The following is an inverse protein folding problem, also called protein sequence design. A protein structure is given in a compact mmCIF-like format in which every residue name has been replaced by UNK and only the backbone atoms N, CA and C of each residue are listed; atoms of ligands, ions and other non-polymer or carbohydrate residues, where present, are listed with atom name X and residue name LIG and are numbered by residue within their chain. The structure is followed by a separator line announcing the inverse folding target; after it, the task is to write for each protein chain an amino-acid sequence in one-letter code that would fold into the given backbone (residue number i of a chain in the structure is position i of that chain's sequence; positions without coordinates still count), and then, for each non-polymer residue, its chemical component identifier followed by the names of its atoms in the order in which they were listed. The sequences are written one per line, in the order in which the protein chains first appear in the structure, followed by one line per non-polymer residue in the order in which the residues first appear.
data_IF_859646426616
#
_entry.id   IF_859646426616
#
_cell.length_a   1.000
_cell.length_b   1.000
_cell.length_c   1.000
_cell.angle_alpha   90.00
_cell.angle_beta   90.00
_cell.angle_gamma   90.00
#
_symmetry.space_group_name_H-M   'P 1'
#
loop_
_entity.id
_entity.type
_entity.pdbx_description
1 polymer ?
#
# COMPACT_ATOMS: atom_id res chain seq x y z
N UNK A 1 -17.62 -32.88 -62.44
CA UNK A 1 -18.29 -31.75 -62.04
C UNK A 1 -17.86 -31.56 -60.45
N UNK A 2 -17.91 -32.42 -59.80
CA UNK A 2 -17.83 -32.90 -58.52
C UNK A 2 -17.17 -32.33 -57.33
N UNK A 3 -15.80 -31.90 -58.25
CA UNK A 3 -14.60 -31.27 -57.54
C UNK A 3 -14.10 -29.65 -57.29
N UNK A 4 -15.24 -29.13 -58.20
CA UNK A 4 -15.31 -27.68 -57.93
C UNK A 4 -16.22 -26.84 -57.48
N UNK A 5 -17.23 -27.48 -56.83
CA UNK A 5 -18.09 -27.40 -55.89
C UNK A 5 -17.97 -27.32 -54.15
N UNK A 6 -16.72 -28.14 -54.09
CA UNK A 6 -15.74 -28.65 -52.62
C UNK A 6 -14.90 -27.47 -52.60
N UNK A 7 -14.44 -27.12 -53.55
CA UNK A 7 -13.30 -25.90 -53.31
C UNK A 7 -14.12 -24.53 -53.25
N UNK A 8 -15.42 -24.29 -54.49
CA UNK A 8 -16.20 -23.15 -53.95
C UNK A 8 -16.80 -22.92 -52.14
N UNK A 9 -17.26 -23.86 -51.62
CA UNK A 9 -17.57 -24.65 -50.31
C UNK A 9 -16.52 -24.08 -49.50
N UNK A 10 -15.27 -24.49 -49.28
CA UNK A 10 -14.07 -24.32 -48.88
C UNK A 10 -13.88 -22.48 -48.72
N UNK A 11 -13.52 -22.03 -49.96
CA UNK A 11 -13.47 -20.38 -50.29
C UNK A 11 -14.65 -19.96 -49.61
N UNK A 12 -15.80 -20.26 -49.54
CA UNK A 12 -16.77 -19.26 -49.04
C UNK A 12 -16.60 -19.42 -47.64
N UNK A 13 -16.40 -20.49 -47.23
CA UNK A 13 -16.37 -20.99 -45.79
C UNK A 13 -15.38 -19.72 -45.15
N UNK A 14 -13.84 -19.61 -46.06
CA UNK A 14 -12.68 -19.18 -45.39
C UNK A 14 -13.22 -17.25 -45.37
N UNK A 15 -13.98 -17.18 -46.37
CA UNK A 15 -14.42 -15.85 -46.37
C UNK A 15 -15.32 -15.26 -45.26
N UNK A 16 -16.20 -15.95 -44.49
CA UNK A 16 -17.03 -15.97 -43.74
C UNK A 16 -16.11 -16.00 -42.28
N UNK A 17 -15.52 -16.39 -42.53
CA UNK A 17 -13.89 -16.62 -41.32
C UNK A 17 -13.33 -15.50 -40.93
N UNK A 18 -13.07 -14.84 -42.44
CA UNK A 18 -12.18 -13.54 -42.09
C UNK A 18 -13.24 -11.84 -41.78
N UNK A 19 -14.25 -12.33 -42.13
CA UNK A 19 -15.53 -11.12 -41.88
C UNK A 19 -15.59 -10.70 -40.68
N UNK A 20 -15.07 -11.85 -39.87
CA UNK A 20 -15.42 -11.88 -38.00
C UNK A 20 -14.77 -10.45 -37.26
N UNK A 21 -14.06 -9.59 -37.99
CA UNK A 21 -13.61 -8.53 -37.02
C UNK A 21 -14.34 -7.44 -37.56
N UNK A 22 -15.70 -7.20 -37.13
CA UNK A 22 -15.96 -5.45 -37.47
C UNK A 22 -17.13 -5.72 -35.86
N UNK A 23 -16.71 -5.76 -34.44
CA UNK A 23 -17.54 -5.30 -33.62
C UNK A 23 -16.92 -5.19 -32.50
N UNK A 24 -17.36 -3.58 -32.20
CA UNK A 24 -16.63 -2.65 -30.94
C UNK A 24 -14.97 -2.17 -30.70
N UNK A 25 -15.45 -0.93 -32.04
CA UNK A 25 -14.20 0.27 -31.77
C UNK A 25 -14.84 1.28 -30.70
N UNK A 26 -15.97 1.21 -30.35
CA UNK A 26 -17.28 2.22 -29.70
C UNK A 26 -17.11 2.01 -28.35
N UNK A 27 -16.48 1.40 -27.25
CA UNK A 27 -16.78 1.30 -26.00
C UNK A 27 -15.52 1.62 -24.84
N UNK A 28 -14.49 2.43 -25.98
CA UNK A 28 -13.34 2.66 -24.66
C UNK A 28 -13.55 4.10 -24.13
N UNK A 29 -14.57 3.77 -23.39
CA UNK A 29 -14.73 4.33 -22.03
C UNK A 29 -14.63 3.83 -20.59
N UNK A 30 -14.79 2.11 -20.66
CA UNK A 30 -14.74 1.81 -19.65
C UNK A 30 -13.03 1.97 -19.06
N UNK A 31 -13.32 3.21 -17.75
CA UNK A 31 -11.87 2.83 -17.10
C UNK A 31 -11.83 1.53 -16.60
N UNK A 32 -10.67 0.78 -16.93
CA UNK A 32 -10.03 -0.95 -16.68
C UNK A 32 -9.41 -0.09 -14.80
N UNK A 33 -10.55 -0.83 -14.26
CA UNK A 33 -9.34 -1.29 -13.09
C UNK A 33 -8.93 -2.16 -13.26
N UNK A 34 -7.25 -2.24 -13.59
CA UNK A 34 -7.04 -3.49 -13.21
C UNK A 34 -7.03 -3.41 -11.73
N UNK A 35 -7.25 -5.02 -11.96
CA UNK A 35 -7.13 -5.61 -10.90
C UNK A 35 -5.69 -5.59 -9.96
N UNK A 36 -5.36 -5.08 -8.46
CA UNK A 36 -4.59 -4.74 -8.18
C UNK A 36 -3.40 -5.99 -7.97
N UNK A 37 -4.07 -7.08 -7.53
CA UNK A 37 -3.14 -8.43 -7.68
C UNK A 37 -2.49 -9.05 -8.66
N UNK A 38 -2.92 -8.67 -10.44
CA UNK A 38 -2.92 -9.05 -11.28
C UNK A 38 -1.45 -9.42 -11.70
N UNK A 39 -0.55 -7.96 -10.60
CA UNK A 39 0.96 -8.48 -11.27
C UNK A 39 1.41 -8.41 -9.62
N UNK A 40 2.58 -10.05 -9.60
CA UNK A 40 3.31 -10.86 -8.51
C UNK A 40 3.98 -9.67 -8.62
N UNK A 41 4.63 -9.09 -9.51
CA UNK A 41 5.85 -8.15 -9.86
C UNK A 41 5.79 -6.43 -8.96
N UNK A 42 6.65 -6.59 -8.04
CA UNK A 42 7.24 -5.06 -7.07
C UNK A 42 7.11 -3.95 -8.13
N UNK A 43 8.27 -4.61 -9.32
CA UNK A 43 8.45 -3.42 -9.95
C UNK A 43 7.23 -2.79 -11.24
N UNK A 44 6.59 -3.80 -11.45
CA UNK A 44 5.30 -3.04 -12.28
C UNK A 44 3.67 -3.08 -11.51
N UNK A 45 3.79 -3.12 -10.29
CA UNK A 45 2.67 -2.81 -9.83
C UNK A 45 2.02 -1.22 -9.85
N UNK A 46 1.11 -0.56 -10.06
CA UNK A 46 0.94 0.99 -10.11
C UNK A 46 -0.28 1.38 -9.09
N UNK A 47 -0.71 0.28 -8.42
CA UNK A 47 -1.99 0.15 -7.74
C UNK A 47 -2.09 0.76 -6.25
N UNK A 48 -2.50 1.29 -5.94
CA UNK A 48 -3.15 1.28 -4.13
C UNK A 48 -3.77 0.51 -3.61
N UNK A 49 -3.60 -0.42 -2.83
CA UNK A 49 -4.01 -1.18 -2.24
C UNK A 49 -4.14 -1.19 -0.14
N UNK A 50 -5.19 -0.99 0.25
CA UNK A 50 -5.64 -0.94 1.65
C UNK A 50 -6.26 -1.99 2.20
N UNK A 51 -5.77 -2.53 3.31
CA UNK A 51 -6.39 -3.55 3.94
C UNK A 51 -6.33 -3.01 5.50
N UNK A 52 -8.23 -3.36 5.88
CA UNK A 52 -8.17 -2.54 7.22
C UNK A 52 -8.59 -4.15 8.04
N UNK A 53 -7.61 -3.91 9.28
CA UNK A 53 -7.31 -5.24 9.79
C UNK A 53 -8.24 -4.98 11.13
N UNK A 54 -9.27 -5.53 10.75
CA UNK A 54 -9.82 -5.28 12.65
C UNK A 54 -9.21 -6.55 13.84
N UNK A 55 -8.83 -6.02 14.14
CA UNK A 55 -8.40 -6.79 15.78
C UNK A 55 -9.09 -6.65 17.04
N UNK A 56 -8.97 -8.07 17.36
CA UNK A 56 -9.99 -7.92 19.06
C UNK A 56 -9.53 -7.02 19.90
N UNK A 57 -8.54 -6.32 19.86
CA UNK A 57 -8.44 -5.02 20.91
C UNK A 57 -7.92 -3.98 20.25
N UNK A 58 -8.27 -3.64 19.17
CA UNK A 58 -7.32 -2.69 18.23
C UNK A 58 -8.16 -3.02 16.77
N UNK A 59 -7.11 -2.30 16.07
CA UNK A 59 -6.88 -2.17 14.65
C UNK A 59 -5.65 -1.78 14.20
N UNK A 60 -5.50 -2.16 12.55
CA UNK A 60 -4.06 -2.07 11.95
C UNK A 60 -4.49 -2.02 9.93
N UNK A 61 -3.84 -1.50 9.76
CA UNK A 61 -4.07 -0.86 8.25
C UNK A 61 -3.01 -1.52 7.59
N UNK A 62 -3.09 -2.50 6.41
CA UNK A 62 -1.82 -2.74 5.82
C UNK A 62 -2.29 -1.83 4.38
N UNK A 63 -1.12 -1.13 3.81
CA UNK A 63 -0.90 -0.65 2.25
C UNK A 63 0.17 -0.91 1.45
N UNK A 64 -0.50 -1.66 0.32
CA UNK A 64 0.81 -1.72 -0.52
C UNK A 64 0.90 -0.08 -1.40
N UNK A 65 1.52 0.47 -1.33
CA UNK A 65 1.96 1.60 -2.12
C UNK A 65 1.97 1.42 -3.76
N UNK A 66 1.83 2.31 -4.86
CA UNK A 66 2.22 2.31 -6.18
C UNK A 66 3.72 1.89 -6.32
N UNK A 67 4.46 1.87 -5.36
CA UNK A 67 5.86 1.45 -5.94
C UNK A 67 6.16 0.14 -5.59
N UNK A 68 4.87 -0.72 -4.91
CA UNK A 68 5.00 -1.83 -4.82
C UNK A 68 5.67 -1.97 -3.04
N UNK A 69 5.84 -0.99 -2.79
CA UNK A 69 6.50 -1.07 -1.12
C UNK A 69 5.33 -1.24 0.17
N UNK A 70 5.28 -1.22 1.26
CA UNK A 70 4.54 -2.50 1.72
C UNK A 70 4.68 -1.47 3.07
N UNK A 71 3.48 -0.85 3.86
CA UNK A 71 3.23 0.22 5.39
C UNK A 71 2.10 -0.32 6.02
N UNK A 72 2.29 -0.50 6.88
CA UNK A 72 1.38 -0.95 8.34
C UNK A 72 1.25 0.30 9.02
N UNK A 73 0.10 0.61 9.13
CA UNK A 73 -0.31 1.86 9.88
C UNK A 73 -0.65 1.47 11.51
N UNK A 74 -0.20 1.47 12.75
CA UNK A 74 -0.77 0.51 13.82
C UNK A 74 -0.58 -1.01 13.67
N UNK A 75 -0.95 -1.35 14.93
CA UNK A 75 -0.51 -2.83 15.14
C UNK A 75 -0.99 -3.25 16.54
N UNK A 76 -2.30 -2.92 16.84
CA UNK A 76 -3.37 -3.04 17.57
C UNK A 76 -2.55 -3.21 19.39
N UNK A 77 -3.32 -3.98 20.26
CA UNK A 77 -2.86 -4.32 21.60
C UNK A 77 -1.54 -5.26 21.55
N UNK A 78 -1.02 -5.42 22.60
CA UNK A 78 0.04 -6.83 22.63
C UNK A 78 -0.44 -8.07 22.60
N UNK A 79 -1.81 -8.21 22.61
CA UNK A 79 -2.85 -9.70 22.75
C UNK A 79 -3.06 -9.55 21.56
N UNK A 80 -3.34 -8.57 20.36
CA UNK A 80 -3.50 -8.63 19.11
C UNK A 80 -2.40 -9.26 18.35
N UNK A 81 -1.12 -9.14 18.53
CA UNK A 81 0.00 -9.59 18.26
C UNK A 81 -0.13 -11.11 17.13
N UNK A 82 -0.67 -12.30 17.59
CA UNK A 82 -1.10 -13.57 17.11
C UNK A 82 -1.74 -13.53 15.91
N UNK A 83 -2.78 -12.69 16.10
CA UNK A 83 -3.80 -12.63 15.16
C UNK A 83 -3.00 -11.42 13.92
N UNK A 84 -2.70 -10.51 13.81
CA UNK A 84 -1.96 -10.02 13.32
C UNK A 84 -1.14 -10.21 12.46
N UNK A 85 -0.01 -11.01 13.30
CA UNK A 85 1.30 -11.62 12.88
C UNK A 85 0.59 -12.84 11.67
N UNK A 86 0.04 -13.47 11.88
CA UNK A 86 -1.30 -14.81 11.12
C UNK A 86 -1.77 -13.74 9.62
N UNK A 87 -2.68 -12.60 9.96
CA UNK A 87 -2.82 -11.87 8.83
C UNK A 87 -1.84 -11.35 8.17
N UNK A 88 -0.79 -11.00 8.77
CA UNK A 88 0.53 -10.57 7.72
C UNK A 88 1.23 -11.71 7.03
N UNK A 89 1.26 -13.19 7.85
CA UNK A 89 1.92 -14.03 7.00
C UNK A 89 1.11 -14.98 5.59
N UNK A 90 -0.44 -14.51 6.15
CA UNK A 90 -1.44 -15.25 4.98
C UNK A 90 -0.97 -13.95 3.35
N UNK A 91 0.01 -12.99 3.74
CA UNK A 91 0.07 -12.28 3.11
C UNK A 91 1.68 -12.34 2.33
N UNK A 92 2.56 -13.39 3.16
CA UNK A 92 3.44 -13.77 2.57
C UNK A 92 4.59 -12.70 2.87
N UNK A 93 4.10 -11.94 3.82
CA UNK A 93 5.12 -10.70 4.30
C UNK A 93 6.10 -10.97 5.58
N UNK A 94 7.66 -10.94 5.28
CA UNK A 94 8.69 -11.04 5.54
C UNK A 94 9.10 -9.90 6.29
N UNK A 95 8.56 -8.95 5.57
CA UNK A 95 9.44 -7.39 5.73
C UNK A 95 8.29 -6.20 5.20
N UNK A 96 8.70 -4.86 6.08
CA UNK A 96 7.69 -3.58 5.98
C UNK A 96 8.90 -2.42 5.63
N UNK A 97 8.86 -2.27 4.46
CA UNK A 97 9.64 -0.80 4.35
C UNK A 97 8.74 0.10 4.83
N UNK A 98 7.32 0.08 5.92
CA UNK A 98 7.37 1.62 6.98
C UNK A 98 6.32 0.43 7.64
N UNK A 99 6.49 1.76 8.73
CA UNK A 99 5.47 1.37 10.09
C UNK A 99 5.37 2.58 10.37
N UNK A 100 3.72 3.20 10.42
CA UNK A 100 3.30 4.21 10.74
C UNK A 100 2.78 4.15 12.41
N UNK A 101 2.89 4.71 13.42
CA UNK A 101 2.54 4.75 15.07
C UNK A 101 1.89 5.60 14.79
N UNK A 102 0.82 5.91 15.30
CA UNK A 102 -0.35 7.54 15.26
C UNK A 102 -0.24 7.72 16.68
N UNK A 103 -0.21 6.97 17.42
CA UNK A 103 -0.29 7.49 18.70
C UNK A 103 0.68 6.17 19.85
N UNK A 104 0.94 6.52 20.77
CA UNK A 104 1.68 5.76 21.79
C UNK A 104 0.53 4.98 22.95
N UNK A 105 -0.60 4.56 22.71
CA UNK A 105 -1.64 4.29 23.37
C UNK A 105 -1.25 2.15 23.44
N UNK A 106 -1.47 1.63 24.10
CA UNK A 106 -1.13 0.25 24.23
C UNK A 106 -2.27 -0.51 23.02
N UNK A 107 -3.11 0.00 22.53
CA UNK A 107 -4.62 -0.60 21.75
C UNK A 107 -3.80 -0.33 20.16
N UNK A 108 -3.04 0.77 20.08
CA UNK A 108 -2.30 1.36 19.15
C UNK A 108 -1.26 0.70 19.07
N UNK A 109 -0.39 0.83 19.48
CA UNK A 109 1.40 0.24 19.45
C UNK A 109 1.42 -0.92 20.46
N UNK A 110 0.65 -1.52 20.87
CA UNK A 110 0.82 -2.78 22.01
C UNK A 110 1.65 -3.92 20.86
N UNK A 111 1.04 -4.17 19.77
CA UNK A 111 1.62 -5.15 19.00
C UNK A 111 3.59 -4.72 18.26
N UNK A 112 3.52 -3.60 18.55
CA UNK A 112 5.13 -3.41 17.63
C UNK A 112 6.12 -3.69 18.04
N UNK A 113 6.25 -4.55 19.21
CA UNK A 113 7.31 -4.99 19.85
C UNK A 113 7.56 -6.09 19.26
N UNK A 114 6.55 -7.03 18.76
CA UNK A 114 6.86 -8.34 18.80
C UNK A 114 6.78 -8.31 17.26
N UNK A 115 6.43 -7.12 16.45
CA UNK A 115 6.56 -7.14 15.01
C UNK A 115 7.79 -6.59 14.82
N UNK A 116 7.98 -5.79 15.67
CA UNK A 116 9.95 -5.37 15.25
C UNK A 116 11.15 -6.89 15.88
N UNK A 117 10.73 -7.64 16.70
CA UNK A 117 11.33 -8.79 16.61
C UNK A 117 11.16 -9.90 15.59
N UNK A 118 10.73 -9.94 15.05
CA UNK A 118 10.08 -11.55 13.67
C UNK A 118 9.29 -10.19 11.93
N UNK A 119 9.60 -9.47 12.27
CA UNK A 119 9.51 -8.86 10.56
C UNK A 119 10.85 -7.62 11.06
N UNK A 120 11.08 -7.92 9.16
CA UNK A 120 12.26 -6.78 9.15
C UNK A 120 11.17 -5.37 9.22
N UNK A 121 11.65 -4.52 9.60
CA UNK A 121 11.26 -2.51 9.14
C UNK A 121 12.17 -1.90 9.11
N UNK A 122 11.98 -1.43 7.91
CA UNK A 122 12.90 -0.18 7.11
C UNK A 122 13.19 0.79 7.91
N UNK A 123 11.94 1.34 7.80
CA UNK A 123 11.37 3.05 8.46
C UNK A 123 10.18 2.78 9.31
N UNK A 124 10.60 3.29 10.36
CA UNK A 124 9.36 3.31 11.03
C UNK A 124 8.99 5.19 11.68
N UNK A 125 7.47 5.52 11.36
CA UNK A 125 7.07 7.17 10.70
C UNK A 125 6.43 7.18 12.37
N UNK A 126 6.45 7.71 12.87
CA UNK A 126 5.94 8.48 14.16
C UNK A 126 5.78 10.11 14.24
N UNK A 127 4.74 10.77 14.79
CA UNK A 127 4.53 12.01 15.30
C UNK A 127 6.11 12.09 16.58
N UNK A 128 6.46 13.33 16.45
CA UNK A 128 8.23 13.63 17.31
C UNK A 128 7.58 13.46 18.74
N UNK A 129 6.66 13.93 18.52
CA UNK A 129 5.92 14.03 20.30
C UNK A 129 5.79 12.52 20.87
N UNK A 130 5.39 11.70 20.50
CA UNK A 130 4.95 10.28 21.07
C UNK A 130 7.09 9.60 20.91
N UNK A 131 7.78 9.97 19.87
CA UNK A 131 9.25 8.94 19.98
C UNK A 131 9.68 8.89 21.41
N UNK A 132 9.85 9.67 22.50
CA UNK A 132 10.14 9.24 23.52
C UNK A 132 9.50 8.15 24.09
N UNK A 133 7.95 8.03 24.26
CA UNK A 133 7.23 7.24 24.96
C UNK A 133 7.75 5.63 23.99
N UNK A 134 7.58 5.71 22.23
CA UNK A 134 8.06 4.69 21.51
C UNK A 134 8.96 4.14 21.98
N UNK A 135 10.00 5.17 21.95
CA UNK A 135 11.20 4.42 22.58
C UNK A 135 11.65 3.11 23.75
N UNK A 136 10.60 3.64 24.71
CA UNK A 136 10.36 2.93 25.99
C UNK A 136 10.06 1.64 25.71
N UNK A 137 9.08 1.64 24.89
CA UNK A 137 8.39 0.54 24.67
C UNK A 137 9.11 -0.59 23.73
N UNK A 138 9.99 0.18 22.76
CA UNK A 138 10.93 -1.04 21.53
C UNK A 138 11.78 -0.83 21.43
N UNK A 139 12.61 -1.98 21.95
CA UNK A 139 14.14 -2.21 21.61
C UNK A 139 14.24 -1.99 20.44
N UNK A 140 14.45 -1.00 19.67
CA UNK A 140 14.76 -0.41 18.12
C UNK A 140 16.23 -1.02 18.27
N UNK A 141 16.35 -2.44 17.87
CA UNK A 141 17.48 -2.74 17.43
C UNK A 141 17.32 -3.09 16.28
N UNK A 142 19.09 -2.74 15.73
CA UNK A 142 19.49 -2.76 14.42
C UNK A 142 19.29 -1.42 13.73
N UNK A 143 19.64 -1.11 12.53
CA UNK A 143 19.77 -0.34 11.51
C UNK A 143 18.11 0.55 11.00
N UNK A 144 17.40 0.47 12.32
CA UNK A 144 16.12 0.58 11.76
C UNK A 144 16.26 2.46 12.16
N UNK A 145 15.33 2.60 10.88
CA UNK A 145 15.28 4.61 10.43
C UNK A 145 14.21 4.32 11.87
N UNK A 146 14.10 5.31 13.03
CA UNK A 146 13.00 6.04 13.05
C UNK A 146 12.95 7.22 12.62
N UNK A 147 11.77 8.15 12.33
CA UNK A 147 11.39 9.03 11.02
C UNK A 147 10.87 9.71 11.85
N UNK A 148 11.03 10.54 12.77
CA UNK A 148 10.32 11.73 14.00
C UNK A 148 9.68 12.45 12.67
N UNK A 149 7.86 12.92 13.36
CA UNK A 149 7.88 13.69 12.07
C UNK A 149 6.94 14.64 12.56
N UNK A 150 6.95 16.16 12.40
CA UNK A 150 6.25 17.38 13.01
C UNK A 150 4.47 17.83 12.06
N UNK A 151 4.17 18.40 13.11
CA UNK A 151 3.29 18.36 12.03
C UNK A 151 3.56 19.36 10.72
N UNK A 152 2.99 19.46 9.60
CA UNK A 152 3.04 19.95 8.53
C UNK A 152 3.86 19.31 7.41
N UNK A 153 4.89 18.14 7.71
CA UNK A 153 6.02 17.67 7.41
C UNK A 153 4.92 16.71 6.33
N UNK A 154 6.15 16.62 5.20
CA UNK A 154 5.22 15.34 4.37
C UNK A 154 6.20 14.68 4.24
N UNK A 155 6.71 13.36 3.95
CA UNK A 155 7.21 12.44 4.19
C UNK A 155 7.30 11.43 2.58
N UNK A 156 7.90 11.51 1.45
CA UNK A 156 7.96 11.00 0.06
C UNK A 156 7.76 9.55 0.41
N UNK A 157 7.56 8.58 -0.07
CA UNK A 157 7.64 7.25 0.34
C UNK A 157 7.98 6.70 -1.39
N UNK A 158 8.68 6.94 -2.10
CA UNK A 158 9.23 6.53 -3.17
C UNK A 158 10.85 6.29 -3.21
N UNK A 159 11.45 5.87 -4.42
CA UNK A 159 12.66 6.01 -5.23
C UNK A 159 12.37 7.13 -6.08
N UNK A 160 13.52 8.21 -6.16
CA UNK A 160 14.30 8.74 -7.50
C UNK A 160 14.49 7.77 -8.03
N UNK A 161 13.55 6.79 -9.54
CA UNK A 161 14.11 6.50 -10.32
C UNK A 161 15.27 7.48 -11.63
N UNK A 162 16.30 7.14 -11.68
CA UNK A 162 17.43 7.47 -12.42
C UNK A 162 16.56 7.98 -13.94
N UNK A 163 16.97 9.32 -14.69
CA UNK A 163 16.54 9.82 -15.76
C UNK A 163 15.97 8.41 -16.69
N UNK A 164 15.26 8.41 -16.83
CA UNK A 164 13.87 7.18 -18.13
C UNK A 164 12.75 8.19 -17.83
N UNK A 165 12.01 8.42 -19.48
CA UNK A 165 11.00 8.68 -19.04
C UNK A 165 9.97 7.94 -18.81
N UNK A 166 9.46 7.77 -17.28
CA UNK A 166 7.82 7.16 -17.22
C UNK A 166 7.73 8.45 -16.27
N UNK A 167 6.74 8.43 -16.24
CA UNK A 167 5.31 9.55 -15.56
C UNK A 167 5.54 8.33 -13.61
N UNK A 168 6.47 8.31 -12.82
CA UNK A 168 6.31 7.88 -11.74
C UNK A 168 5.65 8.64 -10.98
N UNK A 169 3.99 7.49 -10.52
CA UNK A 169 3.06 8.15 -9.73
C UNK A 169 3.91 8.55 -8.26
N UNK A 170 4.02 9.24 -7.22
CA UNK A 170 4.70 9.17 -6.29
C UNK A 170 3.62 9.49 -5.12
N UNK A 171 3.57 8.59 -4.67
CA UNK A 171 2.66 8.52 -3.13
C UNK A 171 3.93 9.46 -1.87
N UNK A 172 2.76 10.41 -1.49
CA UNK A 172 3.47 10.95 -0.12
C UNK A 172 2.51 11.05 0.80
N UNK A 173 3.52 10.76 2.42
CA UNK A 173 2.81 10.11 3.67
C UNK A 173 2.82 11.73 4.31
N UNK A 174 2.03 12.33 3.99
CA UNK A 174 1.59 13.70 5.03
C UNK A 174 0.68 13.52 6.42
N UNK A 175 2.16 13.63 7.47
CA UNK A 175 1.54 13.77 8.70
C UNK A 175 1.20 14.61 9.35
N UNK A 176 0.50 15.53 9.89
CA UNK A 176 0.10 16.79 10.02
C UNK A 176 -0.63 16.56 11.59
N UNK A 177 -0.34 16.76 12.48
CA UNK A 177 -0.85 16.85 13.71
C UNK A 177 -2.01 18.04 13.69
N UNK A 178 -3.18 17.74 13.47
CA UNK A 178 -4.18 18.81 12.62
C UNK A 178 -4.80 20.44 13.81
N UNK A 179 -4.20 21.37 12.96
CA UNK A 179 -4.93 22.26 13.46
C UNK A 179 -6.25 22.07 14.16
N UNK A 180 -6.19 21.62 15.39
CA UNK A 180 -7.28 21.55 16.15
C UNK A 180 -8.02 23.18 16.83
N UNK A 181 -8.47 24.25 16.54
CA UNK A 181 -8.90 25.46 17.31
C UNK A 181 -9.76 25.05 18.74
N UNK A 182 -8.85 25.30 19.68
CA UNK A 182 -9.70 24.84 21.29
C UNK A 182 -8.84 23.94 21.81
N UNK A 183 -7.89 22.82 21.23
CA UNK A 183 -7.01 22.36 21.93
C UNK A 183 -5.44 22.32 22.20
N UNK A 184 -5.14 21.93 23.49
CA UNK A 184 -3.98 22.25 23.57
C UNK A 184 -2.73 21.51 22.54
N UNK A 185 -1.68 21.93 22.19
CA UNK A 185 -0.61 21.71 21.28
C UNK A 185 -0.28 20.28 21.94
N UNK A 186 -0.30 19.92 22.90
CA UNK A 186 -0.09 18.47 24.09
C UNK A 186 -0.86 17.83 23.90
N UNK A 187 -1.90 17.74 23.32
CA UNK A 187 -3.44 17.10 23.80
C UNK A 187 -4.31 16.70 22.05
N UNK A 188 -3.59 17.75 21.31
CA UNK A 188 -3.70 17.22 19.79
C UNK A 188 -3.74 16.06 18.94
N UNK A 189 -4.77 15.25 18.51
CA UNK A 189 -4.34 14.33 17.96
C UNK A 189 -3.56 14.41 16.57
N UNK A 190 -2.46 13.80 16.68
CA UNK A 190 -1.94 13.52 15.64
C UNK A 190 -2.71 12.90 14.33
N UNK A 191 -2.54 13.55 12.87
CA UNK A 191 -3.43 13.03 11.73
C UNK A 191 -2.82 12.59 10.86
N UNK A 192 -2.66 11.52 9.96
CA UNK A 192 -2.01 11.30 9.23
C UNK A 192 -2.35 10.91 7.79
N UNK A 193 -2.34 11.45 6.87
CA UNK A 193 -3.07 11.57 5.78
C UNK A 193 -1.71 11.32 4.78
N UNK A 194 -2.45 10.26 3.79
CA UNK A 194 -1.79 9.72 2.65
C UNK A 194 -2.33 10.57 0.78
N UNK A 195 -1.63 10.83 0.45
CA UNK A 195 -1.78 11.54 -0.81
C UNK A 195 -1.08 11.65 -2.18
N UNK A 196 -1.71 11.13 -2.90
CA UNK A 196 -1.23 9.98 -4.37
C UNK A 196 -0.83 11.63 -4.96
N UNK A 197 0.35 11.99 -5.58
CA UNK A 197 0.51 13.05 -6.10
C UNK A 197 0.54 12.78 -7.73
N UNK A 198 -0.22 12.47 -8.77
CA UNK A 198 0.37 13.26 -10.21
C UNK A 198 0.98 13.77 -10.55
N UNK A 199 1.94 13.65 -11.05
CA UNK A 199 2.96 14.96 -11.86
C UNK A 199 2.79 14.87 -13.39
#
# INVERSE_FOLDING_TARGET
MLGITRKACWLLLCVVLFAGCSIDSHLQNAVKVEDPYASDDEREFVGLVIHFLALPHGESTLIRLPSGKTMLVDTGSAEDWPVLFGLLSEQKLTRLDYVVVTNDQPEQAGGFAFLSDRLLVDTVILPRLIEPSIRGFVPLKGDKKLLPVADGDAIETGQRRGVGRASSQRTAVFVSAGQFPGIPAATRPASLSLRQRHQ
#
